data_IF_426188479741
#
_entry.id   IF_426188479741
#
_cell.length_a   1.000
_cell.length_b   1.000
_cell.length_c   1.000
_cell.angle_alpha   90.00
_cell.angle_beta   90.00
_cell.angle_gamma   90.00
#
_symmetry.space_group_name_H-M   'P 1'
#
loop_
_entity.id
_entity.type
_entity.pdbx_description
1 polymer ?
#
# COMPACT_ATOMS: atom_id res chain seq x y z
N UNK A 1 -9.14 45.64 20.92
CA UNK A 1 -8.66 44.77 19.65
C UNK A 1 -7.91 43.80 19.83
N UNK A 2 -7.31 43.68 21.16
CA UNK A 2 -6.32 42.36 21.04
C UNK A 2 -6.77 40.91 21.56
N UNK A 3 -8.13 40.96 21.77
CA UNK A 3 -9.14 39.55 22.02
C UNK A 3 -9.39 39.16 20.94
N UNK A 4 -9.64 39.76 19.88
CA UNK A 4 -10.43 39.13 18.46
C UNK A 4 -9.68 38.33 17.68
N UNK A 5 -8.52 38.91 17.71
CA UNK A 5 -6.90 37.88 17.00
C UNK A 5 -6.47 36.56 17.87
N UNK A 6 -7.20 36.92 19.19
CA UNK A 6 -7.10 35.49 19.55
C UNK A 6 -8.22 34.34 19.13
N UNK A 7 -9.40 34.89 18.89
CA UNK A 7 -10.44 34.19 18.80
C UNK A 7 -10.38 33.65 17.21
N UNK A 8 -9.84 34.56 16.42
CA UNK A 8 -9.32 33.96 14.32
C UNK A 8 -8.29 32.94 14.96
N UNK A 9 -7.43 33.17 15.91
CA UNK A 9 -6.45 31.91 15.68
C UNK A 9 -6.66 30.80 16.17
N UNK A 10 -7.70 30.81 16.87
CA UNK A 10 -8.25 29.25 17.45
C UNK A 10 -9.25 28.75 16.46
N UNK A 11 -9.89 29.56 15.65
CA UNK A 11 -10.51 29.41 14.97
C UNK A 11 -9.80 28.59 13.98
N UNK A 12 -8.82 29.30 13.20
CA UNK A 12 -7.91 28.62 12.27
C UNK A 12 -7.77 27.62 12.42
N UNK A 13 -6.79 27.08 13.70
CA UNK A 13 -5.88 25.85 14.62
C UNK A 13 -7.21 24.99 14.56
N UNK A 14 -9.06 25.36 15.00
CA UNK A 14 -9.75 24.35 15.06
C UNK A 14 -9.74 23.80 13.45
N UNK A 15 -9.88 24.79 12.45
CA UNK A 15 -10.65 24.46 11.01
C UNK A 15 -8.93 23.50 10.15
N UNK A 16 -7.83 23.48 11.00
CA UNK A 16 -6.29 23.34 10.34
C UNK A 16 -6.44 21.33 10.80
N UNK A 17 -7.29 21.21 11.58
CA UNK A 17 -7.25 19.83 12.07
C UNK A 17 -8.16 18.96 10.71
N UNK A 18 -8.99 19.09 9.87
CA UNK A 18 -9.34 18.58 8.98
C UNK A 18 -8.39 17.46 8.53
N UNK A 19 -8.43 16.47 8.69
CA UNK A 19 -7.48 14.91 8.09
C UNK A 19 -6.66 15.14 7.05
N UNK A 20 -5.40 15.45 7.17
CA UNK A 20 -4.21 15.22 6.19
C UNK A 20 -4.17 13.86 5.92
N UNK A 21 -4.55 13.48 4.98
CA UNK A 21 -4.70 12.44 3.99
C UNK A 21 -3.27 11.99 3.70
N UNK A 22 -2.31 12.07 4.59
CA UNK A 22 -0.76 11.71 4.34
C UNK A 22 -0.18 10.33 4.04
N UNK A 23 -0.61 9.91 3.00
CA UNK A 23 -0.10 8.42 2.80
C UNK A 23 1.70 8.17 3.18
N UNK A 24 1.92 7.07 3.39
CA UNK A 24 3.44 6.65 3.35
C UNK A 24 3.68 5.38 2.77
N UNK A 25 4.25 5.30 1.60
CA UNK A 25 4.63 4.09 1.01
C UNK A 25 5.32 3.18 2.43
N UNK A 26 6.17 3.44 2.80
CA UNK A 26 7.55 3.00 3.66
C UNK A 26 6.53 2.51 4.81
N UNK A 27 5.03 2.17 4.57
CA UNK A 27 4.40 1.84 6.31
C UNK A 27 4.13 0.57 5.34
N UNK A 28 4.29 0.43 3.70
CA UNK A 28 3.80 -0.85 3.62
C UNK A 28 4.26 -1.95 4.33
N UNK A 29 4.41 -3.22 4.19
CA UNK A 29 5.24 -4.40 4.35
C UNK A 29 4.93 -5.69 3.90
N UNK A 30 5.29 -6.28 3.50
CA UNK A 30 5.29 -7.79 3.03
C UNK A 30 5.36 -8.88 4.46
N UNK A 31 3.57 -9.25 4.28
CA UNK A 31 2.87 -9.91 5.15
C UNK A 31 3.19 -11.43 5.52
N UNK A 32 3.40 -11.89 4.09
CA UNK A 32 3.48 -13.17 3.87
C UNK A 32 4.11 -13.59 2.26
N UNK A 33 5.14 -14.65 2.39
CA UNK A 33 5.73 -15.21 0.97
C UNK A 33 5.11 -16.15 0.85
N UNK A 34 4.07 -16.84 0.02
CA UNK A 34 4.14 -17.99 -0.07
C UNK A 34 4.99 -18.80 -1.47
N UNK A 35 5.93 -19.60 -1.72
CA UNK A 35 6.92 -19.76 -2.46
C UNK A 35 6.45 -20.82 -3.15
N UNK A 36 5.69 -22.08 -2.51
CA UNK A 36 5.25 -23.49 -3.23
C UNK A 36 3.77 -23.13 -2.99
N UNK A 37 2.68 -23.48 -3.91
CA UNK A 37 1.51 -23.34 -3.82
C UNK A 37 0.77 -24.85 -4.17
N UNK A 38 1.10 -25.42 -3.31
CA UNK A 38 0.22 -27.00 -3.63
C UNK A 38 -1.22 -27.17 -3.46
N UNK A 39 -1.56 -26.46 -2.61
CA UNK A 39 -3.07 -26.43 -2.04
C UNK A 39 -3.86 -25.37 -1.77
N UNK A 40 -2.99 -24.25 -2.14
CA UNK A 40 -3.97 -22.30 -2.02
C UNK A 40 -4.62 -21.56 -3.01
N UNK A 41 -4.43 -21.08 -3.20
CA UNK A 41 -5.33 -20.38 -4.28
C UNK A 41 -4.89 -20.89 -6.05
N UNK A 42 -6.01 -20.38 -6.59
CA UNK A 42 -5.55 -20.69 -8.58
C UNK A 42 -5.59 -19.04 -8.90
N UNK A 43 -5.29 -18.96 -9.74
CA UNK A 43 -5.00 -17.77 -10.64
C UNK A 43 -6.67 -17.85 -11.64
N UNK A 44 -6.90 -17.01 -12.43
CA UNK A 44 -8.00 -17.07 -13.59
C UNK A 44 -7.64 -18.33 -14.53
N UNK A 45 -6.81 -18.69 -14.62
CA UNK A 45 -6.37 -20.06 -15.78
C UNK A 45 -6.40 -21.61 -15.21
N UNK A 46 -6.60 -21.25 -13.42
CA UNK A 46 -6.69 -22.43 -12.70
C UNK A 46 -5.12 -23.02 -12.65
N UNK A 47 -3.92 -22.21 -12.63
CA UNK A 47 -2.88 -22.26 -12.26
C UNK A 47 -2.01 -21.89 -10.83
N UNK A 48 -1.66 -22.84 -10.19
CA UNK A 48 -0.89 -22.37 -8.92
C UNK A 48 0.45 -22.12 -8.84
N UNK A 49 0.11 -20.98 -8.66
CA UNK A 49 2.13 -20.18 -8.59
C UNK A 49 1.93 -19.30 -7.21
N UNK A 50 2.94 -19.42 -6.82
CA UNK A 50 3.44 -18.76 -5.54
C UNK A 50 3.21 -17.35 -5.56
N UNK A 51 2.98 -16.35 -3.83
CA UNK A 51 2.50 -15.30 -4.08
C UNK A 51 3.38 -14.47 -3.17
N UNK A 52 2.98 -13.38 -2.91
CA UNK A 52 3.45 -12.24 -1.90
C UNK A 52 1.99 -11.60 -1.65
N UNK A 53 2.39 -11.40 -0.27
CA UNK A 53 0.95 -10.40 0.07
C UNK A 53 1.97 -8.57 0.67
N UNK A 54 0.50 -8.03 0.54
CA UNK A 54 1.37 -6.69 0.91
C UNK A 54 0.86 -6.24 1.70
N UNK A 55 0.55 -5.95 3.05
CA UNK A 55 -0.29 -5.37 3.93
C UNK A 55 0.17 -3.76 4.64
N UNK A 56 -0.58 -3.30 4.60
CA UNK A 56 -1.08 -1.64 5.02
C UNK A 56 -0.92 -1.51 6.35
N UNK A 57 0.23 -1.16 7.16
CA UNK A 57 0.72 -1.05 8.25
C UNK A 57 0.10 0.53 9.14
N UNK A 58 0.19 1.32 8.17
CA UNK A 58 -0.78 2.65 8.68
C UNK A 58 -1.86 2.50 8.80
N UNK A 59 -2.09 3.84 9.52
CA UNK A 59 -3.85 4.49 9.56
C UNK A 59 -4.21 5.23 8.57
N UNK A 60 -3.88 5.07 7.38
CA UNK A 60 -4.59 5.80 6.21
C UNK A 60 -4.47 4.95 5.34
N UNK A 61 -4.95 5.02 4.00
CA UNK A 61 -4.98 4.50 2.62
C UNK A 61 -3.42 4.69 2.18
N UNK A 62 -3.49 3.52 2.27
CA UNK A 62 -1.81 3.81 0.67
C UNK A 62 -2.06 2.94 -0.88
N UNK A 63 -1.74 4.05 -1.61
CA UNK A 63 -2.10 3.44 -2.97
C UNK A 63 -0.27 3.30 -3.55
N UNK A 64 0.04 2.00 -4.15
CA UNK A 64 1.14 1.34 -4.13
C UNK A 64 1.12 1.29 -6.00
N UNK A 65 0.14 1.58 -6.97
CA UNK A 65 0.26 1.71 -8.30
C UNK A 65 1.31 1.81 -8.98
N UNK A 66 2.08 1.65 -9.44
CA UNK A 66 3.09 2.66 -9.99
C UNK A 66 4.37 2.41 -9.80
N UNK A 67 4.53 1.46 -8.20
CA UNK A 67 5.86 1.19 -7.52
C UNK A 67 6.40 -0.21 -8.32
N UNK A 68 7.79 -0.27 -7.92
CA UNK A 68 8.13 -1.71 -8.45
C UNK A 68 8.28 -2.56 -7.39
N UNK A 69 8.70 -3.77 -7.26
CA UNK A 69 8.92 -4.70 -6.63
C UNK A 69 10.37 -5.38 -6.96
N UNK A 70 11.29 -5.46 -6.05
CA UNK A 70 12.53 -6.46 -6.39
C UNK A 70 12.97 -7.14 -5.32
N UNK A 71 13.56 -8.49 -5.61
CA UNK A 71 14.74 -8.89 -4.52
C UNK A 71 15.98 -8.74 -4.77
N UNK A 72 16.27 -8.26 -5.99
CA UNK A 72 17.60 -7.79 -6.09
C UNK A 72 18.05 -5.78 -5.69
N UNK A 73 18.87 -6.08 -4.38
CA UNK A 73 19.42 -4.62 -4.03
C UNK A 73 20.48 -3.90 -5.26
N UNK A 74 20.71 -4.73 -6.42
CA UNK A 74 21.62 -4.22 -7.39
C UNK A 74 20.17 -3.59 -8.64
N UNK A 75 19.39 -4.30 -8.76
CA UNK A 75 18.17 -4.01 -9.64
C UNK A 75 16.78 -3.77 -8.86
N UNK A 76 16.54 -2.41 -8.58
CA UNK A 76 15.03 -2.18 -7.29
C UNK A 76 14.07 -2.59 -8.66
N UNK A 77 14.17 -2.50 -9.91
CA UNK A 77 12.93 -2.02 -11.15
C UNK A 77 12.66 -3.55 -11.71
N UNK A 78 12.98 -4.57 -11.07
CA UNK A 78 12.69 -6.04 -11.26
C UNK A 78 11.22 -6.13 -12.12
N UNK A 79 10.41 -5.73 -11.22
CA UNK A 79 9.07 -5.44 -11.40
C UNK A 79 8.22 -4.41 -11.24
N UNK A 80 7.47 -3.68 -12.66
CA UNK A 80 6.41 -2.49 -12.24
C UNK A 80 5.10 -3.06 -12.04
N UNK A 81 4.49 -2.77 -10.86
CA UNK A 81 2.93 -2.54 -10.65
C UNK A 81 2.51 -1.79 -11.52
N UNK A 82 1.56 -2.67 -12.61
CA UNK A 82 1.05 -1.80 -13.30
C UNK A 82 -0.13 -0.72 -12.70
N UNK A 83 -0.39 1.19 -13.20
CA UNK A 83 -0.79 2.16 -12.48
C UNK A 83 -2.14 2.21 -12.68
N UNK A 84 -2.47 1.21 -13.63
CA UNK A 84 -4.11 1.00 -13.87
C UNK A 84 -5.14 -0.37 -13.00
N UNK A 85 -4.06 -0.98 -12.34
CA UNK A 85 -4.68 -1.47 -11.57
C UNK A 85 -4.89 -1.34 -10.31
N UNK A 86 -6.25 -2.08 -10.32
CA UNK A 86 -7.87 -1.18 -8.81
C UNK A 86 -7.24 -1.64 -7.81
N UNK A 87 -6.53 -2.77 -7.77
CA UNK A 87 -6.39 -3.45 -6.37
C UNK A 87 -5.25 -3.15 -5.48
N UNK A 88 -4.68 -1.72 -6.20
CA UNK A 88 -3.61 -1.14 -6.01
C UNK A 88 -3.29 -0.03 -4.74
N UNK A 89 -4.98 -0.18 -3.69
CA UNK A 89 -5.35 1.17 -2.66
C UNK A 89 -5.72 0.63 -1.53
N UNK A 90 -4.49 0.17 -0.77
CA UNK A 90 -5.21 -0.78 0.35
C UNK A 90 -5.19 0.69 1.91
N UNK A 91 -6.58 0.41 2.79
CA UNK A 91 -7.25 0.72 3.63
C UNK A 91 -6.48 0.58 4.60
N UNK A 92 -6.30 1.28 6.09
CA UNK A 92 -5.80 1.29 7.30
C UNK A 92 -5.70 -0.49 7.65
N UNK A 93 -4.60 -0.85 7.94
CA UNK A 93 -4.64 -2.67 8.08
C UNK A 93 -5.49 -3.41 7.28
N UNK A 94 -5.31 -2.95 6.30
CA UNK A 94 -5.61 -4.21 5.05
C UNK A 94 -4.31 -4.71 4.34
N UNK A 95 -4.82 -5.97 4.26
CA UNK A 95 -3.64 -6.63 3.15
C UNK A 95 -4.10 -6.99 1.67
N UNK A 96 -3.66 -7.64 0.39
CA UNK A 96 -3.34 -7.75 -0.81
C UNK A 96 -3.26 -9.01 -1.12
N UNK A 97 -3.67 -9.98 -1.26
CA UNK A 97 -3.27 -11.64 -1.49
C UNK A 97 -4.10 -12.02 -3.36
N UNK A 98 -3.55 -12.59 -4.05
CA UNK A 98 -2.66 -12.65 -4.49
C UNK A 98 -2.32 -11.59 -5.21
N UNK A 99 -1.32 -10.81 -4.81
CA UNK A 99 -0.88 -9.42 -6.06
C UNK A 99 -0.08 -9.98 -7.62
N UNK A 100 0.93 -11.27 -6.97
CA UNK A 100 2.09 -11.60 -7.73
C UNK A 100 2.54 -12.97 -7.80
N UNK A 101 2.38 -13.72 -9.24
CA UNK A 101 3.20 -14.67 -9.35
C UNK A 101 4.75 -14.09 -8.74
N UNK A 102 5.89 -15.35 -7.98
CA UNK A 102 7.17 -14.89 -7.97
C UNK A 102 7.53 -15.93 -8.76
N UNK A 103 6.95 -16.21 -10.03
CA UNK A 103 7.85 -16.29 -11.28
C UNK A 103 8.62 -15.23 -12.04
N UNK A 104 8.06 -13.94 -11.49
CA UNK A 104 9.06 -12.37 -11.99
C UNK A 104 9.80 -12.29 -10.70
N UNK A 105 10.58 -13.00 -9.90
CA UNK A 105 11.31 -12.72 -9.13
C UNK A 105 12.85 -13.71 -9.62
#
# INVERSE_FOLDING_TARGET
>A
MKRSGRLILSAVLLFSGLALGAQNLSDLRIGEVLVENTNGLTDGYGQRTGWIEIFNNSYGSVKFAGCYLSDDKDNLRKYHIPASDASTILKPRQSVSPLLPLQQF
#
